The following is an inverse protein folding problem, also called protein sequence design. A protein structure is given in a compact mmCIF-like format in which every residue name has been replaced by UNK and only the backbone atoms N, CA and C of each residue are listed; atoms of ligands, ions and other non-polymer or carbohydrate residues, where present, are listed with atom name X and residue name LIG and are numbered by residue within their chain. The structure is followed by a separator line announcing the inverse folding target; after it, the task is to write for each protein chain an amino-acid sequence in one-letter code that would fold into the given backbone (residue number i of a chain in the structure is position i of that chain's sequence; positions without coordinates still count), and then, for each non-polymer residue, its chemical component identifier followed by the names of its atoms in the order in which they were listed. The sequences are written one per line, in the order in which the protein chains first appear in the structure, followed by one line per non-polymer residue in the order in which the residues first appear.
data_IF_653240387882
#
_entry.id   IF_653240387882
#
_cell.length_a   1.000
_cell.length_b   1.000
_cell.length_c   1.000
_cell.angle_alpha   90.00
_cell.angle_beta   90.00
_cell.angle_gamma   90.00
#
_symmetry.space_group_name_H-M   'P 1'
#
loop_
_entity.id
_entity.type
_entity.pdbx_description
1 polymer ?
#
# COMPACT_ATOMS: atom_id res chain seq x y z
N UNK A 1 7.00 14.82 -11.06
CA UNK A 1 7.71 13.60 -9.88
C UNK A 1 6.74 14.45 -8.51
N UNK A 2 5.86 13.70 -8.14
CA UNK A 2 4.86 13.65 -6.54
C UNK A 2 5.62 13.40 -5.45
N UNK A 3 6.67 13.44 -4.92
CA UNK A 3 7.56 13.23 -3.70
C UNK A 3 6.49 12.15 -2.63
N UNK A 4 5.20 11.93 -2.71
CA UNK A 4 4.23 11.11 -1.82
C UNK A 4 4.56 9.98 -1.90
N UNK A 5 4.31 9.78 -4.00
CA UNK A 5 3.97 8.37 -4.32
C UNK A 5 5.26 7.46 -3.98
N UNK A 6 6.18 8.46 -4.19
CA UNK A 6 7.65 8.32 -4.07
C UNK A 6 8.14 7.49 -3.00
N UNK A 7 7.58 7.80 -1.61
CA UNK A 7 8.31 8.08 -0.16
C UNK A 7 7.13 6.69 0.09
N UNK A 8 6.10 6.41 -0.52
CA UNK A 8 5.26 5.35 -0.32
C UNK A 8 5.82 3.87 -0.72
N UNK A 9 6.11 3.96 -2.32
CA UNK A 9 7.06 2.79 -2.69
C UNK A 9 8.39 2.28 -1.76
N UNK A 10 8.67 3.21 -1.53
CA UNK A 10 10.71 3.26 -0.72
C UNK A 10 9.83 2.30 0.85
N UNK A 11 8.65 2.85 1.19
CA UNK A 11 8.52 2.44 2.49
C UNK A 11 8.07 1.03 2.23
N UNK A 12 6.99 0.94 1.54
CA UNK A 12 6.60 -0.72 1.02
C UNK A 12 8.13 -1.59 0.68
N UNK A 13 9.32 -1.49 -0.06
CA UNK A 13 9.94 -1.87 0.04
C UNK A 13 11.25 -2.05 1.11
N UNK A 14 10.99 -1.37 1.80
CA UNK A 14 11.70 -1.36 3.49
C UNK A 14 10.70 -2.04 4.10
N UNK A 15 9.18 -2.79 3.76
CA UNK A 15 8.86 -4.17 4.72
C UNK A 15 8.07 -3.42 5.40
N UNK A 16 8.02 -1.93 5.45
CA UNK A 16 7.23 -1.24 6.38
C UNK A 16 5.73 -1.57 6.16
N UNK A 17 5.11 -2.11 5.09
CA UNK A 17 3.76 -1.96 4.82
C UNK A 17 3.03 -3.71 5.46
N UNK A 18 1.98 -3.31 6.22
CA UNK A 18 1.63 -4.39 7.03
C UNK A 18 0.19 -4.72 6.41
N UNK A 19 -0.46 -4.11 5.67
CA UNK A 19 -1.94 -4.45 5.03
C UNK A 19 -2.45 -3.30 3.92
N UNK A 20 -3.44 -3.93 3.03
CA UNK A 20 -3.85 -2.42 2.49
C UNK A 20 -5.51 -2.76 2.24
N UNK A 21 -6.15 -2.05 2.41
CA UNK A 21 -7.69 -2.21 2.05
C UNK A 21 -8.03 -1.06 0.58
N UNK A 22 -9.39 -1.64 -0.27
CA UNK A 22 -9.90 -0.60 -0.81
C UNK A 22 -11.42 -0.90 0.20
N UNK A 23 -11.76 0.67 0.23
CA UNK A 23 -12.86 1.63 1.04
C UNK A 23 -13.71 2.29 -0.04
N UNK A 24 -14.98 2.09 0.03
CA UNK A 24 -15.71 3.23 -0.80
C UNK A 24 -15.00 5.03 -0.22
N UNK A 25 -14.94 5.47 0.84
CA UNK A 25 -14.64 6.84 1.21
C UNK A 25 -13.67 6.73 2.54
N UNK A 26 -12.47 7.18 2.34
CA UNK A 26 -11.92 8.04 3.73
C UNK A 26 -11.60 9.26 3.48
N UNK A 27 -12.26 10.10 4.66
CA UNK A 27 -12.07 11.65 4.66
C UNK A 27 -12.81 12.31 3.34
N UNK A 28 -12.20 12.77 2.45
CA UNK A 28 -12.84 13.72 0.93
C UNK A 28 -12.04 12.94 -0.14
N UNK A 29 -12.13 11.47 0.00
CA UNK A 29 -11.55 10.56 -1.22
C UNK A 29 -12.56 9.76 -1.24
N UNK A 30 -12.69 9.30 -2.65
CA UNK A 30 -13.78 8.23 -2.91
C UNK A 30 -13.67 8.07 -3.97
N UNK A 31 -13.50 6.81 -4.42
CA UNK A 31 -12.62 5.23 -3.89
C UNK A 31 -11.15 5.45 -3.21
N UNK A 32 -10.95 5.16 -2.14
CA UNK A 32 -10.01 5.16 -1.74
C UNK A 32 -9.12 3.36 -1.18
N UNK A 33 -7.97 3.40 -1.81
CA UNK A 33 -6.94 2.30 -1.57
C UNK A 33 -6.12 2.63 -0.20
N UNK A 34 -6.37 2.46 0.82
CA UNK A 34 -5.73 2.40 2.26
C UNK A 34 -4.69 1.61 2.59
N UNK A 35 -3.25 2.02 2.80
CA UNK A 35 -2.16 1.65 2.60
C UNK A 35 -1.98 1.46 4.55
N UNK A 36 -1.71 0.93 5.23
CA UNK A 36 -0.99 0.73 6.24
C UNK A 36 0.71 0.11 6.64
N UNK A 37 0.94 1.32 7.49
CA UNK A 37 1.82 1.13 7.79
C UNK A 37 2.52 0.90 9.44
N UNK A 38 3.58 0.20 9.68
CA UNK A 38 4.84 -0.15 11.24
C UNK A 38 4.73 1.24 11.17
N UNK A 39 5.50 1.97 10.53
CA UNK A 39 5.90 3.47 11.21
C UNK A 39 4.96 4.64 10.71
N UNK A 40 5.62 5.73 11.37
CA UNK A 40 4.89 7.22 10.99
C UNK A 40 4.83 7.36 9.68
N UNK A 41 4.16 8.15 8.90
CA UNK A 41 2.65 7.74 9.05
C UNK A 41 2.21 6.66 8.92
N UNK A 42 1.38 6.42 10.04
CA UNK A 42 0.44 4.74 9.91
C UNK A 42 -0.50 4.47 8.49
N UNK A 43 -0.90 5.34 7.98
CA UNK A 43 -1.98 5.66 7.14
C UNK A 43 -1.53 6.44 6.12
N UNK A 44 -1.83 5.65 4.55
CA UNK A 44 -1.55 6.21 3.55
C UNK A 44 -2.88 6.38 2.19
N UNK A 45 -3.64 7.18 2.21
CA UNK A 45 -4.68 7.28 1.13
C UNK A 45 -3.99 7.06 -0.21
N UNK A 46 -4.26 6.32 -1.30
CA UNK A 46 -4.13 6.56 -2.43
C UNK A 46 -5.53 6.76 -3.36
N UNK A 47 -5.58 7.62 -4.22
CA UNK A 47 -6.68 8.10 -5.21
C UNK A 47 -6.87 6.65 -6.05
N UNK A 48 -8.41 6.64 -6.66
CA UNK A 48 -8.67 5.78 -7.72
C UNK A 48 -7.63 5.77 -9.27
N UNK A 49 -7.16 6.84 -9.43
CA UNK A 49 -6.44 7.12 -10.48
C UNK A 49 -5.19 6.67 -10.25
N UNK A 50 -4.37 6.24 -9.31
CA UNK A 50 -3.03 5.63 -8.90
C UNK A 50 -3.39 3.88 -8.84
N UNK A 51 -4.46 3.54 -8.66
CA UNK A 51 -4.98 2.22 -8.52
C UNK A 51 -4.43 1.20 -9.02
N UNK A 52 -3.70 1.24 -10.52
CA UNK A 52 -3.58 0.53 -11.45
C UNK A 52 -1.70 0.12 -11.40
N UNK A 53 -0.91 1.46 -11.18
CA UNK A 53 0.38 1.45 -10.53
C UNK A 53 0.54 0.52 -8.97
N UNK A 54 -0.87 0.66 -8.00
CA UNK A 54 -0.53 0.39 -7.13
C UNK A 54 -0.81 -1.21 -7.04
N UNK A 55 -1.66 -1.92 -7.58
CA UNK A 55 -1.73 -2.97 -8.13
C UNK A 55 -0.57 -4.19 -8.28
N UNK A 56 0.45 -3.30 -9.22
CA UNK A 56 1.49 -4.15 -9.50
C UNK A 56 2.21 -4.14 -8.15
N UNK A 57 2.50 -3.68 -7.33
CA UNK A 57 3.31 -3.21 -6.15
C UNK A 57 2.73 -3.95 -4.98
N UNK A 58 1.51 -3.93 -5.29
CA UNK A 58 0.79 -4.89 -3.78
C UNK A 58 0.40 -6.51 -4.42
N UNK A 59 0.97 -6.98 -5.27
CA UNK A 59 0.55 -8.12 -6.21
C UNK A 59 2.23 -8.83 -5.86
N UNK A 60 3.22 -8.47 -5.23
CA UNK A 60 4.33 -8.31 -5.19
C UNK A 60 4.71 -8.77 -3.97
N UNK A 61 3.84 -7.90 -2.98
CA UNK A 61 3.77 -7.76 -1.53
C UNK A 61 3.26 -9.29 -1.18
N UNK A 62 2.17 -9.24 -1.38
CA UNK A 62 1.05 -10.89 -1.67
C UNK A 62 1.70 -11.91 -2.03
N UNK A 63 2.03 -11.77 -2.86
CA UNK A 63 2.94 -13.16 -2.88
C UNK A 63 4.90 -13.13 -1.82
N UNK A 64 5.09 -12.28 -1.29
CA UNK A 64 6.46 -12.25 -0.30
C UNK A 64 5.53 -12.61 0.60
N UNK A 65 4.23 -12.56 1.44
CA UNK A 65 3.50 -13.25 2.95
C UNK A 65 3.54 -14.37 2.36
N UNK A 66 3.05 -14.58 1.25
CA UNK A 66 2.79 -16.58 0.90
C UNK A 66 4.04 -16.88 0.94
N UNK A 67 4.88 -16.53 0.69
CA UNK A 67 6.25 -17.33 0.89
C UNK A 67 6.85 -17.47 2.07
N UNK A 68 6.83 -16.14 3.40
CA UNK A 68 7.23 -16.48 4.21
C UNK A 68 5.97 -16.94 5.52
N UNK A 69 4.74 -17.60 4.86
CA UNK A 69 3.92 -18.50 5.56
C UNK A 69 3.55 -19.81 5.03
N UNK A 70 5.21 -20.18 4.61
CA UNK A 70 5.34 -21.30 4.27
C UNK A 70 6.63 -22.24 4.62
N UNK A 71 7.60 -21.47 5.27
CA UNK A 71 8.40 -22.08 6.20
C UNK A 71 8.12 -22.29 7.07
N UNK A 72 7.23 -23.19 7.47
CA UNK A 72 6.83 -24.03 8.99
C UNK A 72 6.99 -25.66 8.42
#
# INVERSE_FOLDING_TARGET
MYPYHNKIKQRINNGELIKYEFVEKYKNISPCLLLYFRTEPFVRPVREHRFEEYKQILDGFEKNKTVENHID
#
